data_IF_771813032170
#
_entry.id   IF_771813032170
#
_cell.length_a   1.000
_cell.length_b   1.000
_cell.length_c   1.000
_cell.angle_alpha   90.00
_cell.angle_beta   90.00
_cell.angle_gamma   90.00
#
_symmetry.space_group_name_H-M   'P 1'
#
loop_
_entity.id
_entity.type
_entity.pdbx_description
1 polymer ?
#
# COMPACT_ATOMS: atom_id res chain seq x y z
N UNK A 1 18.83 23.75 -4.78
CA UNK A 1 18.56 23.12 -3.72
C UNK A 1 19.61 22.63 -3.01
N UNK A 2 19.40 23.25 -1.46
CA UNK A 2 19.97 22.33 0.22
C UNK A 2 19.01 21.42 0.45
N UNK A 3 19.95 20.28 1.33
CA UNK A 3 19.10 19.25 2.10
C UNK A 3 19.19 19.25 3.54
N UNK A 4 19.02 18.98 3.87
CA UNK A 4 19.12 18.86 5.55
C UNK A 4 17.91 18.04 5.84
N UNK A 5 18.30 16.86 6.98
CA UNK A 5 17.47 16.23 7.66
C UNK A 5 18.14 15.73 9.06
N UNK A 6 17.22 15.52 10.29
CA UNK A 6 18.25 14.97 11.19
C UNK A 6 18.21 13.24 10.95
N UNK A 7 19.37 12.93 11.25
CA UNK A 7 19.98 12.04 10.93
C UNK A 7 20.19 10.99 12.24
N UNK A 8 19.90 9.31 11.63
CA UNK A 8 20.62 8.73 13.36
C UNK A 8 21.21 7.64 12.50
N UNK A 9 22.10 7.07 13.02
CA UNK A 9 22.49 5.46 12.89
C UNK A 9 22.48 5.05 14.18
N UNK A 10 21.66 3.85 14.24
CA UNK A 10 21.26 2.67 15.00
C UNK A 10 23.12 2.22 15.35
N UNK A 11 23.51 2.34 16.81
CA UNK A 11 24.84 1.57 16.63
C UNK A 11 24.38 -0.01 17.20
N UNK A 12 23.33 -0.14 17.70
CA UNK A 12 22.93 -1.24 18.13
C UNK A 12 22.32 -2.58 16.72
N UNK A 13 22.01 -1.69 15.92
CA UNK A 13 21.31 -2.50 14.28
C UNK A 13 22.01 -2.30 13.29
N UNK A 14 22.81 -0.78 13.44
CA UNK A 14 23.60 -0.20 12.22
C UNK A 14 22.36 0.18 11.21
N UNK A 15 21.05 0.07 11.73
CA UNK A 15 19.91 0.72 10.77
C UNK A 15 20.32 2.65 10.47
N UNK A 16 20.19 2.80 9.61
CA UNK A 16 20.17 4.57 9.14
C UNK A 16 19.05 5.11 9.42
N UNK A 17 18.51 6.09 10.63
CA UNK A 17 16.96 6.60 10.11
C UNK A 17 17.31 8.04 9.63
N UNK A 18 16.36 8.85 9.19
CA UNK A 18 16.14 10.19 8.45
C UNK A 18 14.46 10.48 8.53
N UNK A 19 14.52 11.90 9.65
CA UNK A 19 13.19 12.15 9.67
C UNK A 19 13.30 13.78 9.39
N UNK A 20 12.16 14.32 8.86
CA UNK A 20 11.99 15.56 8.56
C UNK A 20 13.12 16.41 7.81
N UNK A 21 12.78 15.88 6.59
CA UNK A 21 14.00 16.27 5.41
C UNK A 21 13.41 18.05 4.74
N UNK A 22 14.31 18.63 5.01
CA UNK A 22 13.79 19.59 4.65
C UNK A 22 14.95 20.47 3.14
N UNK A 23 14.11 20.56 1.83
CA UNK A 23 14.58 20.49 0.68
C UNK A 23 14.27 22.26 0.84
N UNK A 24 15.74 23.22 0.90
CA UNK A 24 15.93 24.52 0.95
C UNK A 24 16.25 25.15 -0.51
N UNK A 25 15.02 26.19 -1.32
CA UNK A 25 15.22 26.86 -2.43
C UNK A 25 16.29 28.12 -2.24
N UNK A 26 16.46 28.72 -2.84
CA UNK A 26 17.15 30.03 -3.25
C UNK A 26 17.61 30.65 -1.56
N UNK A 27 17.05 31.49 -0.81
CA UNK A 27 17.91 32.11 0.57
C UNK A 27 16.77 32.30 1.67
N UNK A 28 15.09 32.13 1.62
CA UNK A 28 14.42 31.89 2.15
C UNK A 28 14.51 30.79 3.06
N UNK A 29 14.04 31.06 4.64
CA UNK A 29 14.02 29.59 5.48
C UNK A 29 12.27 29.59 5.49
N UNK A 30 11.25 30.27 4.74
CA UNK A 30 10.23 29.82 5.39
C UNK A 30 9.59 28.61 4.42
N UNK A 31 8.55 27.64 5.12
CA UNK A 31 8.21 26.62 4.64
C UNK A 31 7.21 27.13 3.97
N UNK A 32 7.49 26.56 2.27
CA UNK A 32 6.55 27.07 1.48
C UNK A 32 5.46 25.48 1.05
N UNK A 33 5.68 24.64 1.98
CA UNK A 33 5.16 23.36 1.74
C UNK A 33 5.08 22.17 2.12
N UNK A 34 4.47 20.93 2.22
CA UNK A 34 4.62 19.74 2.78
C UNK A 34 4.83 18.91 1.60
N UNK A 35 5.59 17.88 1.96
CA UNK A 35 5.37 16.15 1.45
C UNK A 35 5.19 15.19 2.58
N UNK A 36 4.18 13.73 2.09
CA UNK A 36 4.19 12.54 3.00
C UNK A 36 4.83 11.69 1.99
N UNK A 37 5.69 10.95 1.89
CA UNK A 37 5.91 10.08 1.83
C UNK A 37 6.38 8.69 2.14
N UNK A 38 6.85 7.54 1.59
CA UNK A 38 7.40 6.27 2.06
C UNK A 38 7.99 6.32 3.41
N UNK A 39 9.32 6.36 2.38
CA UNK A 39 10.25 6.21 3.02
C UNK A 39 11.43 7.33 2.88
N UNK A 40 12.58 7.49 3.71
CA UNK A 40 13.71 8.09 3.30
C UNK A 40 14.53 7.32 2.05
N UNK A 41 14.74 7.47 0.86
CA UNK A 41 15.06 6.98 0.23
C UNK A 41 16.78 6.82 -0.01
N UNK A 42 17.44 7.20 -0.82
CA UNK A 42 18.79 6.88 -1.68
C UNK A 42 19.77 7.98 -1.06
N UNK A 43 19.22 9.46 -1.01
CA UNK A 43 19.74 10.43 -0.62
C UNK A 43 20.38 10.08 0.96
N UNK A 44 21.65 10.48 0.40
CA UNK A 44 22.86 10.09 1.56
C UNK A 44 23.48 11.38 2.37
N UNK A 45 23.68 11.38 3.77
CA UNK A 45 23.94 11.76 4.65
C UNK A 45 25.89 12.18 4.18
N UNK A 46 25.90 13.90 4.08
CA UNK A 46 27.32 14.31 3.66
C UNK A 46 28.23 14.60 4.76
N UNK A 47 27.88 15.71 5.91
CA UNK A 47 27.91 15.87 7.11
C UNK A 47 27.02 16.78 8.28
N UNK A 48 27.17 16.79 9.18
CA UNK A 48 26.62 17.56 10.40
C UNK A 48 26.87 19.05 9.94
N UNK A 49 25.51 19.54 10.40
CA UNK A 49 25.52 21.13 10.38
C UNK A 49 26.23 21.94 11.21
N UNK A 50 27.40 22.37 11.25
CA UNK A 50 28.51 22.84 12.09
C UNK A 50 28.10 24.62 11.72
N UNK A 51 27.77 25.01 10.67
CA UNK A 51 27.85 26.23 9.76
C UNK A 51 26.76 27.23 10.67
N UNK A 52 27.39 28.25 12.03
CA UNK A 52 26.30 28.83 12.87
C UNK A 52 25.47 29.73 12.28
N UNK A 53 25.40 30.31 11.06
CA UNK A 53 24.16 31.02 10.32
C UNK A 53 22.99 30.19 10.19
N UNK A 54 23.15 28.72 9.49
CA UNK A 54 22.56 27.68 9.05
C UNK A 54 21.80 27.02 10.02
N UNK A 55 22.90 26.60 11.24
CA UNK A 55 22.43 25.95 12.65
C UNK A 55 20.99 27.14 13.10
N UNK A 56 21.88 28.04 13.15
CA UNK A 56 20.48 28.89 13.51
C UNK A 56 19.16 29.40 13.45
N UNK A 57 19.56 28.81 11.91
CA UNK A 57 17.98 28.83 11.02
C UNK A 57 17.39 28.05 11.10
N UNK A 58 17.87 26.74 10.87
CA UNK A 58 17.15 25.32 11.11
C UNK A 58 16.90 25.16 12.37
N UNK A 59 17.27 25.30 13.99
CA UNK A 59 16.98 25.81 15.09
C UNK A 59 15.78 26.45 15.11
N UNK A 60 15.76 27.57 14.55
CA UNK A 60 14.00 28.38 14.46
C UNK A 60 13.03 27.63 13.67
N UNK A 61 13.57 26.41 12.88
CA UNK A 61 12.49 25.25 12.37
C UNK A 61 12.32 24.04 13.18
N UNK A 62 12.71 23.78 14.29
CA UNK A 62 12.80 22.69 15.62
C UNK A 62 11.27 22.67 15.42
N UNK A 63 10.81 20.94 15.65
CA UNK A 63 9.43 21.47 16.29
C UNK A 63 9.81 21.07 17.92
N UNK A 64 8.79 21.34 18.73
CA UNK A 64 8.65 21.40 20.34
C UNK A 64 8.36 19.92 20.34
N UNK A 65 9.58 19.75 21.17
CA UNK A 65 9.59 18.49 22.37
C UNK A 65 8.48 17.89 22.89
N UNK A 66 7.89 16.74 22.36
CA UNK A 66 6.53 16.28 23.00
C UNK A 66 6.64 16.05 24.07
N UNK A 67 7.64 15.43 24.44
CA UNK A 67 7.65 15.01 25.76
C UNK A 67 9.39 15.26 26.66
N UNK A 68 9.62 15.70 28.08
CA UNK A 68 10.99 15.91 28.36
C UNK A 68 12.08 15.19 27.76
N UNK A 69 12.17 13.73 27.72
CA UNK A 69 13.05 12.67 27.61
C UNK A 69 13.50 12.93 26.26
N UNK A 70 13.05 13.25 25.24
CA UNK A 70 12.94 13.42 23.73
C UNK A 70 14.88 13.95 23.38
N UNK A 71 15.15 13.04 22.30
CA UNK A 71 16.82 13.30 22.64
C UNK A 71 16.92 14.47 21.36
N UNK A 72 17.81 15.35 21.59
CA UNK A 72 18.18 16.31 20.31
C UNK A 72 18.55 15.54 19.36
N UNK A 73 18.21 16.13 18.53
CA UNK A 73 18.18 15.84 16.62
C UNK A 73 19.31 16.50 15.89
N UNK A 74 20.63 15.79 15.86
CA UNK A 74 21.59 16.66 14.87
C UNK A 74 21.05 16.84 13.68
N UNK A 75 21.20 18.02 13.21
CA UNK A 75 21.13 17.83 11.63
C UNK A 75 22.28 17.76 11.12
N UNK A 76 22.34 17.05 9.85
CA UNK A 76 22.88 16.68 8.65
C UNK A 76 22.84 18.00 7.13
N UNK A 77 23.38 17.67 6.52
CA UNK A 77 23.67 18.28 5.28
C UNK A 77 23.24 16.67 4.25
N UNK A 78 22.96 16.48 3.19
CA UNK A 78 22.18 15.37 2.58
C UNK A 78 22.44 15.70 1.26
N UNK A 79 22.91 14.93 0.17
CA UNK A 79 22.76 14.81 -1.05
C UNK A 79 21.35 14.69 -1.67
N UNK A 80 21.30 14.81 -3.17
CA UNK A 80 20.12 15.49 -3.48
C UNK A 80 19.62 14.17 -4.32
N UNK A 81 18.49 13.95 -4.44
CA UNK A 81 18.36 12.95 -5.64
C UNK A 81 16.97 12.99 -6.01
N UNK A 82 17.32 12.25 -7.20
CA UNK A 82 15.86 12.12 -8.03
C UNK A 82 14.53 12.63 -7.55
N UNK A 83 13.98 11.84 -6.43
CA UNK A 83 12.36 12.11 -5.89
C UNK A 83 12.74 13.27 -5.20
N UNK A 84 13.42 14.08 -4.93
CA UNK A 84 13.33 15.71 -4.54
C UNK A 84 13.64 16.49 -5.65
N UNK A 85 14.38 16.03 -6.70
CA UNK A 85 13.83 17.21 -8.07
C UNK A 85 12.96 16.79 -8.47
N UNK A 86 12.05 15.75 -8.24
CA UNK A 86 10.71 15.83 -9.07
C UNK A 86 9.62 16.33 -7.63
N UNK A 87 9.56 16.65 -6.56
CA UNK A 87 9.15 17.60 -6.26
C UNK A 87 9.27 18.74 -6.17
N UNK A 88 11.02 19.24 -6.50
CA UNK A 88 11.01 20.75 -7.01
C UNK A 88 10.23 20.99 -7.82
N UNK A 89 10.01 20.28 -9.06
CA UNK A 89 9.30 20.14 -10.13
C UNK A 89 7.89 20.89 -9.80
N UNK A 90 7.09 19.81 -8.95
CA UNK A 90 5.52 19.50 -8.52
C UNK A 90 5.51 20.95 -7.95
N UNK A 91 6.14 21.73 -7.27
CA UNK A 91 6.43 22.91 -6.24
C UNK A 91 6.05 23.72 -7.20
N UNK A 92 7.39 23.83 -8.08
CA UNK A 92 7.21 24.94 -9.33
C UNK A 92 6.43 25.43 -10.15
N UNK A 93 5.41 23.60 -10.35
CA UNK A 93 4.44 23.86 -11.71
C UNK A 93 3.53 24.34 -10.20
N UNK A 94 2.91 24.13 -9.28
CA UNK A 94 2.31 24.48 -8.23
C UNK A 94 2.13 26.40 -7.95
N UNK A 95 3.30 26.79 -7.76
CA UNK A 95 3.30 28.02 -7.75
C UNK A 95 3.51 28.86 -9.04
N UNK A 96 3.61 28.17 -10.26
CA UNK A 96 3.82 28.88 -11.47
C UNK A 96 5.24 29.56 -11.84
N UNK A 97 5.95 28.91 -11.00
CA UNK A 97 7.31 29.46 -11.51
C UNK A 97 8.21 28.65 -11.52
N UNK A 98 9.51 28.89 -12.09
CA UNK A 98 10.53 28.47 -12.86
C UNK A 98 11.40 28.33 -11.58
N UNK A 99 11.86 28.82 -10.61
CA UNK A 99 12.01 28.77 -9.11
C UNK A 99 11.42 28.93 -7.87
N UNK A 100 12.01 27.94 -6.97
CA UNK A 100 11.19 28.07 -5.59
C UNK A 100 12.22 29.23 -4.65
N UNK A 101 11.68 30.19 -3.68
CA UNK A 101 12.29 30.35 -2.70
C UNK A 101 11.84 30.43 -0.98
N UNK A 102 12.26 29.09 -0.56
CA UNK A 102 11.75 28.78 0.96
C UNK A 102 12.21 27.52 0.69
N UNK A 103 11.33 26.82 1.96
CA UNK A 103 11.40 25.25 2.25
C UNK A 103 10.24 24.63 1.96
N UNK A 104 10.33 23.53 1.60
CA UNK A 104 9.99 22.09 0.85
C UNK A 104 9.74 21.11 1.80
N UNK A 105 9.05 20.98 3.09
CA UNK A 105 9.28 19.61 4.03
C UNK A 105 8.69 18.42 3.82
N UNK A 106 9.58 17.57 4.16
CA UNK A 106 9.07 15.98 3.43
C UNK A 106 8.76 15.19 4.69
N UNK A 107 7.83 14.36 5.01
CA UNK A 107 7.78 13.66 5.92
C UNK A 107 7.42 12.16 5.52
N UNK A 108 7.71 11.06 6.31
CA UNK A 108 7.78 9.77 5.74
C UNK A 108 6.66 9.13 6.19
N UNK A 109 5.65 7.92 5.76
CA UNK A 109 5.28 7.50 7.30
C UNK A 109 6.16 6.12 7.64
N UNK A 110 7.30 5.96 7.24
CA UNK A 110 8.66 5.58 7.69
C UNK A 110 9.57 5.96 7.94
N UNK A 111 10.96 6.58 8.94
CA UNK A 111 11.89 6.74 8.67
C UNK A 111 13.02 5.95 9.15
N UNK A 112 12.81 4.90 8.36
CA UNK A 112 13.76 4.00 8.20
C UNK A 112 14.38 4.24 6.77
N UNK A 113 16.08 4.54 6.84
CA UNK A 113 16.46 4.62 5.74
C UNK A 113 16.77 3.64 4.71
N UNK A 114 16.65 3.24 3.54
CA UNK A 114 17.14 2.66 2.92
C UNK A 114 16.22 2.50 1.10
N UNK A 115 17.15 2.90 -0.04
CA UNK A 115 16.77 2.56 -1.02
C UNK A 115 15.58 1.73 -1.43
N UNK A 116 15.94 -0.10 -1.09
CA UNK A 116 14.92 -1.19 -0.81
C UNK A 116 14.07 -1.27 -0.08
N UNK A 117 12.64 -0.64 -0.47
CA UNK A 117 11.72 -0.77 0.35
C UNK A 117 11.48 -2.07 0.80
N UNK A 118 11.64 -3.18 0.77
CA UNK A 118 11.36 -4.08 1.53
C UNK A 118 12.45 -4.62 2.45
N UNK A 119 13.40 -4.21 2.64
CA UNK A 119 14.98 -3.85 3.21
C UNK A 119 14.47 -2.87 4.28
N UNK A 120 14.22 -1.65 4.05
CA UNK A 120 13.19 -0.78 5.00
C UNK A 120 12.52 -1.32 5.97
N UNK A 121 11.18 -2.02 5.32
CA UNK A 121 9.93 -2.65 5.73
C UNK A 121 10.36 -3.87 7.15
N UNK A 122 11.71 -4.81 6.46
CA UNK A 122 12.46 -5.49 7.19
C UNK A 122 13.48 -4.69 8.56
N UNK A 123 13.56 -3.78 8.54
CA UNK A 123 14.97 -2.75 9.60
C UNK A 123 13.81 -2.44 10.30
N UNK A 124 12.30 -1.52 9.69
CA UNK A 124 11.51 -1.06 10.52
C UNK A 124 10.94 -1.98 11.45
N UNK A 125 10.71 -3.54 11.40
CA UNK A 125 10.01 -4.17 12.48
C UNK A 125 10.75 -4.41 13.54
N UNK A 126 12.01 -4.61 13.40
CA UNK A 126 13.14 -4.62 14.83
C UNK A 126 13.36 -3.08 15.38
N UNK A 127 13.33 -2.18 14.66
CA UNK A 127 13.21 -0.49 15.09
C UNK A 127 12.77 -0.63 16.51
N UNK A 128 13.98 -0.34 17.50
CA UNK A 128 13.52 0.40 18.85
C UNK A 128 14.38 1.83 18.70
N UNK A 129 12.78 2.73 18.68
CA UNK A 129 13.82 3.91 18.05
C UNK A 129 12.92 5.51 18.52
N UNK A 130 13.62 6.60 18.83
CA UNK A 130 12.85 7.59 18.97
C UNK A 130 11.96 8.22 18.08
N UNK A 131 12.29 7.56 16.42
CA UNK A 131 11.86 8.49 15.58
C UNK A 131 10.31 7.29 15.15
N UNK A 132 10.41 6.41 16.22
CA UNK A 132 9.00 5.59 15.81
C UNK A 132 7.65 5.89 15.46
N UNK A 133 7.90 7.36 16.54
CA UNK A 133 6.63 8.00 16.78
C UNK A 133 6.63 9.60 16.55
N UNK A 134 6.87 9.92 15.56
CA UNK A 134 7.05 11.43 15.36
C UNK A 134 5.69 12.27 14.48
N UNK A 135 4.51 10.99 14.31
CA UNK A 135 3.19 11.03 13.36
C UNK A 135 2.49 12.72 14.01
N UNK A 136 2.39 12.66 15.30
CA UNK A 136 1.81 13.72 15.83
C UNK A 136 2.69 15.04 15.75
N UNK A 137 3.82 15.00 15.86
CA UNK A 137 4.84 16.34 15.32
C UNK A 137 4.50 16.67 14.00
N UNK A 138 4.74 15.54 13.17
CA UNK A 138 4.37 16.20 11.49
C UNK A 138 3.47 16.33 11.39
N UNK A 139 2.24 15.93 11.66
CA UNK A 139 0.83 16.65 11.48
C UNK A 139 0.66 18.16 12.17
N UNK A 140 1.21 18.55 13.31
CA UNK A 140 1.39 19.69 13.58
C UNK A 140 2.34 20.67 12.87
N UNK A 141 3.35 20.21 12.56
CA UNK A 141 3.82 21.13 11.22
C UNK A 141 3.80 21.15 10.22
N UNK A 142 2.79 20.39 9.66
CA UNK A 142 1.95 20.62 8.45
C UNK A 142 1.82 21.71 8.02
N UNK A 143 2.56 22.52 6.66
CA UNK A 143 2.41 23.90 6.31
C UNK A 143 1.76 23.68 4.73
N UNK A 144 0.45 23.79 4.15
CA UNK A 144 0.10 23.55 3.22
C UNK A 144 0.91 24.48 1.60
N UNK A 145 0.81 23.86 0.37
CA UNK A 145 -0.26 22.93 0.16
C UNK A 145 0.65 21.69 0.92
N UNK A 146 -0.33 20.60 0.52
CA UNK A 146 0.56 18.93 0.96
C UNK A 146 0.24 17.83 -0.02
N UNK A 147 1.08 17.59 -0.41
CA UNK A 147 1.61 16.37 -1.13
C UNK A 147 1.46 15.09 -0.39
N UNK A 148 -0.09 14.46 -0.47
CA UNK A 148 0.11 12.50 -0.11
C UNK A 148 1.26 11.82 -1.13
N UNK A 149 1.87 11.46 -0.70
CA UNK A 149 2.85 10.50 -2.10
C UNK A 149 3.31 9.06 -1.46
N UNK A 150 2.79 8.55 -0.34
CA UNK A 150 3.28 7.63 0.04
C UNK A 150 2.95 6.05 -0.72
N UNK A 151 2.42 5.67 -1.86
CA UNK A 151 1.67 5.23 -2.96
C UNK A 151 1.11 4.32 -2.50
N UNK A 152 1.11 2.58 -2.50
CA UNK A 152 0.50 1.78 -1.81
C UNK A 152 0.85 1.14 -0.20
N UNK A 153 1.76 2.10 0.22
CA UNK A 153 2.30 1.62 1.68
C UNK A 153 1.58 2.05 2.47
N UNK A 154 0.07 2.41 2.65
CA UNK A 154 -0.77 2.82 3.48
C UNK A 154 -2.04 1.34 3.72
N UNK A 155 -1.60 0.54 2.31
CA UNK A 155 -2.06 -0.89 2.88
C UNK A 155 -1.39 -1.87 3.54
N UNK A 156 -0.58 -1.57 4.21
CA UNK A 156 0.57 -2.73 5.14
C UNK A 156 0.39 -1.99 6.47
N UNK A 157 0.23 -2.68 7.23
CA UNK A 157 0.37 -2.59 8.74
C UNK A 157 1.49 -2.35 9.32
N UNK A 158 2.06 -1.15 10.50
CA UNK A 158 1.22 -0.41 10.81
C UNK A 158 0.74 0.91 10.15
N UNK A 159 1.15 1.00 8.81
CA UNK A 159 1.11 2.12 7.86
C UNK A 159 0.38 3.00 7.85
N UNK A 160 -0.96 1.69 7.75
CA UNK A 160 -2.24 2.53 7.57
C UNK A 160 -2.77 3.29 8.60
N UNK A 161 -2.48 3.19 9.45
CA UNK A 161 -3.09 4.12 11.14
C UNK A 161 -2.19 5.05 10.95
N UNK A 162 -1.22 5.41 10.52
CA UNK A 162 -0.34 6.12 10.66
C UNK A 162 -0.72 7.61 9.07
N UNK A 163 -1.07 6.27 8.26
CA UNK A 163 -1.69 7.17 6.52
C UNK A 163 -3.02 8.14 7.12
N UNK A 164 -4.01 7.22 8.22
CA UNK A 164 -5.01 7.63 8.00
C UNK A 164 -5.15 9.20 9.00
N UNK A 165 -4.51 8.85 9.93
CA UNK A 165 -4.07 10.24 10.83
C UNK A 165 -3.87 11.15 10.07
N UNK A 166 -2.71 11.05 8.71
CA UNK A 166 -2.02 12.33 7.95
C UNK A 166 -3.34 12.76 7.25
N UNK A 167 -3.95 11.57 6.65
CA UNK A 167 -4.91 12.36 5.94
C UNK A 167 -6.30 12.95 6.25
N UNK A 168 -6.70 12.50 7.59
CA UNK A 168 -6.93 13.24 8.56
C UNK A 168 -7.23 14.81 8.69
N UNK A 169 -6.05 14.90 8.94
CA UNK A 169 -5.71 15.82 9.97
C UNK A 169 -5.14 17.15 8.35
N UNK A 170 -4.81 16.58 7.50
CA UNK A 170 -4.75 17.70 6.16
C UNK A 170 -6.34 17.86 5.69
N UNK A 171 -6.82 16.73 5.67
CA UNK A 171 -8.00 17.18 4.97
C UNK A 171 -9.01 18.45 6.21
N UNK A 172 -8.79 18.25 7.75
CA UNK A 172 -9.23 18.88 8.51
C UNK A 172 -8.59 20.75 8.63
N UNK A 173 -7.21 20.48 8.40
CA UNK A 173 -6.57 21.15 8.47
C UNK A 173 -6.27 22.82 7.06
N UNK A 174 -6.56 22.13 6.14
CA UNK A 174 -6.28 22.97 5.08
C UNK A 174 -7.57 22.88 3.98
N UNK A 175 -8.81 22.23 4.15
CA UNK A 175 -9.57 23.03 3.45
C UNK A 175 -9.41 22.98 1.56
N UNK A 176 -9.14 21.67 1.68
CA UNK A 176 -9.01 21.37 -0.08
C UNK A 176 -7.61 21.63 -0.40
N UNK A 177 -6.71 22.29 0.63
CA UNK A 177 -5.22 22.66 -0.18
C UNK A 177 -4.07 21.27 0.11
N UNK A 178 -4.84 20.30 -0.19
CA UNK A 178 -3.79 19.37 -0.24
C UNK A 178 -4.54 17.93 -1.31
N UNK A 179 -3.49 17.46 -1.82
CA UNK A 179 -3.62 16.42 -2.95
C UNK A 179 -3.36 15.45 -2.68
N UNK A 180 -4.49 14.43 -2.91
CA UNK A 180 -4.07 13.24 -3.52
C UNK A 180 -5.21 12.67 -4.77
N UNK A 181 -4.56 12.18 -5.57
CA UNK A 181 -5.04 11.79 -7.08
C UNK A 181 -6.21 10.94 -6.63
N UNK A 182 -7.43 11.08 -6.71
CA UNK A 182 -8.49 10.51 -6.00
C UNK A 182 -8.66 9.58 -7.61
N UNK A 183 -7.52 8.40 -7.42
CA UNK A 183 -7.86 6.97 -8.95
C UNK A 183 -8.45 6.07 -7.95
N UNK A 184 -9.04 5.45 -9.42
CA UNK A 184 -10.15 4.03 -8.92
C UNK A 184 -9.73 2.99 -7.81
N UNK A 185 -8.35 3.29 -7.65
CA UNK A 185 -7.42 2.36 -6.62
C UNK A 185 -7.44 2.89 -5.32
N UNK A 186 -7.53 4.32 -5.27
CA UNK A 186 -7.24 4.77 -4.12
C UNK A 186 -5.55 5.07 -3.84
N UNK A 187 -4.50 5.20 -4.57
CA UNK A 187 -3.40 5.13 -4.87
C UNK A 187 -3.30 6.51 -4.72
N UNK A 188 -2.00 7.11 -4.06
CA UNK A 188 -1.42 8.20 -3.45
C UNK A 188 -0.03 8.22 -4.11
N UNK A 189 0.46 8.48 -5.55
CA UNK A 189 1.19 8.81 -6.06
C UNK A 189 2.58 9.41 -5.94
N UNK A 190 3.56 8.47 -5.75
CA UNK A 190 4.94 9.07 -5.21
C UNK A 190 5.57 9.61 -6.48
N UNK A 191 6.42 10.94 -5.85
CA UNK A 191 6.43 11.60 -6.93
C UNK A 191 7.66 11.13 -7.89
N UNK A 192 7.76 9.74 -7.71
CA UNK A 192 9.07 9.08 -8.73
C UNK A 192 8.25 8.81 -9.90
N UNK A 193 6.95 8.65 -9.98
CA UNK A 193 5.93 8.74 -10.86
C UNK A 193 5.85 9.75 -11.79
N UNK A 194 6.17 10.79 -11.62
CA UNK A 194 6.65 12.24 -12.38
C UNK A 194 7.92 11.95 -13.70
N UNK A 195 7.45 11.51 -14.55
CA UNK A 195 8.49 11.15 -15.20
C UNK A 195 8.31 11.92 -16.73
N UNK A 196 9.26 11.48 -17.67
CA UNK A 196 8.95 12.37 -19.26
C UNK A 196 9.78 13.35 -19.41
N UNK A 197 10.69 14.13 -20.40
CA UNK A 197 11.31 15.49 -20.49
C UNK A 197 10.46 16.55 -20.08
N UNK A 198 10.37 17.41 -19.44
CA UNK A 198 9.79 18.24 -18.47
C UNK A 198 8.40 18.05 -17.99
N UNK A 199 8.54 16.95 -17.63
CA UNK A 199 7.27 15.61 -16.88
C UNK A 199 5.89 15.53 -17.84
N UNK A 200 6.40 15.32 -18.78
CA UNK A 200 5.22 15.21 -20.06
C UNK A 200 4.41 14.04 -20.32
N UNK A 201 4.75 13.23 -19.36
CA UNK A 201 3.96 11.87 -19.65
C UNK A 201 2.54 11.87 -19.02
N UNK A 202 1.42 10.94 -19.37
CA UNK A 202 0.52 11.23 -19.16
C UNK A 202 -0.02 11.30 -17.83
N UNK A 203 0.43 10.40 -17.01
CA UNK A 203 0.65 10.41 -15.74
C UNK A 203 0.77 12.01 -14.69
N UNK A 204 2.53 12.25 -15.30
CA UNK A 204 2.96 13.49 -14.96
C UNK A 204 1.67 14.57 -15.02
N UNK A 205 1.31 14.80 -16.05
CA UNK A 205 0.78 15.72 -16.56
C UNK A 205 -0.76 15.34 -15.57
N UNK A 206 -1.16 14.49 -15.34
CA UNK A 206 -2.64 14.02 -14.39
C UNK A 206 -1.95 14.55 -12.92
N UNK A 207 -1.03 14.26 -12.57
CA UNK A 207 -0.60 14.59 -10.95
C UNK A 207 -0.04 16.03 -10.88
N UNK A 208 0.32 16.59 -11.82
CA UNK A 208 0.69 18.03 -11.69
C UNK A 208 -0.64 18.89 -12.18
N UNK A 209 -1.62 18.66 -12.99
CA UNK A 209 -2.80 19.21 -13.17
C UNK A 209 -3.75 19.00 -11.50
N UNK A 210 -4.03 18.35 -11.44
CA UNK A 210 -4.78 17.80 -10.17
C UNK A 210 -4.06 18.49 -8.85
N UNK A 211 -2.39 18.39 -8.40
CA UNK A 211 -2.07 18.90 -7.74
C UNK A 211 -2.50 20.88 -8.02
N UNK A 212 -2.06 21.45 -9.41
CA UNK A 212 -2.11 22.80 -9.14
C UNK A 212 -3.32 23.43 -9.55
N UNK A 213 -4.51 22.50 -9.68
CA UNK A 213 -5.66 23.02 -10.20
C UNK A 213 -6.63 23.89 -8.69
N UNK A 214 -6.04 23.60 -7.64
CA UNK A 214 -6.99 23.44 -6.21
C UNK A 214 -8.43 23.09 -6.79
N UNK A 215 -9.00 22.41 -7.52
CA UNK A 215 -9.68 21.88 -7.77
C UNK A 215 -10.28 21.64 -6.45
N UNK A 216 -11.27 21.91 -5.68
CA UNK A 216 -12.27 21.52 -4.92
C UNK A 216 -12.68 20.10 -5.82
N UNK A 217 -11.74 19.06 -5.77
CA UNK A 217 -12.10 17.60 -6.37
C UNK A 217 -13.64 17.55 -5.17
N UNK A 218 -14.55 17.20 -5.70
CA UNK A 218 -15.97 17.44 -5.15
C UNK A 218 -15.92 16.39 -3.99
N UNK A 219 -15.67 16.78 -2.64
CA UNK A 219 -15.66 15.95 -1.49
C UNK A 219 -16.90 14.68 -1.98
N UNK A 220 -16.77 13.92 -2.52
CA UNK A 220 -17.42 12.84 -2.68
C UNK A 220 -18.18 12.84 -1.22
N UNK A 221 -19.51 13.59 -1.18
CA UNK A 221 -19.71 13.52 1.02
C UNK A 221 -20.06 12.12 1.14
N UNK A 222 -19.20 11.21 0.94
CA UNK A 222 -18.84 9.88 1.70
C UNK A 222 -17.08 10.14 1.86
N UNK A 223 -17.24 9.91 3.48
CA UNK A 223 -15.83 9.77 3.80
C UNK A 223 -15.17 9.49 3.01
N UNK A 224 -14.09 9.23 3.06
CA UNK A 224 -13.08 8.44 2.22
C UNK A 224 -12.43 7.35 2.95
N UNK A 225 -13.50 6.16 3.07
CA UNK A 225 -13.41 5.01 4.16
C UNK A 225 -12.21 4.07 3.35
N UNK A 226 -10.88 4.32 4.41
CA UNK A 226 -9.90 3.59 3.73
C UNK A 226 -10.07 1.88 3.79
N UNK A 227 -10.29 1.51 2.44
CA UNK A 227 -11.02 -0.39 2.83
C UNK A 227 -10.41 -1.04 3.62
N UNK A 228 -10.79 -1.32 4.72
CA UNK A 228 -10.80 -2.21 5.41
C UNK A 228 -9.46 -3.60 4.58
N UNK A 229 -8.52 -3.20 5.56
CA UNK A 229 -7.23 -4.48 4.60
C UNK A 229 -7.90 -5.59 5.18
N UNK A 230 -8.54 -6.67 4.03
CA UNK A 230 -8.75 -7.67 4.16
C UNK A 230 -7.90 -8.91 4.37
N UNK A 231 -7.73 -9.31 5.69
CA UNK A 231 -6.69 -10.10 5.79
C UNK A 231 -6.89 -11.42 5.44
N UNK A 232 -6.12 -12.26 4.11
CA UNK A 232 -6.41 -13.01 3.25
C UNK A 232 -5.98 -14.24 4.39
N UNK A 233 -5.28 -14.18 5.52
CA UNK A 233 -5.38 -15.55 6.50
C UNK A 233 -6.45 -15.54 7.52
N UNK A 234 -7.40 -14.11 7.92
CA UNK A 234 -8.77 -14.62 8.31
C UNK A 234 -9.76 -15.27 7.89
N UNK A 235 -10.01 -14.42 6.38
CA UNK A 235 -10.83 -15.19 5.51
C UNK A 235 -10.63 -16.49 5.65
N UNK A 236 -9.43 -17.22 4.98
CA UNK A 236 -9.19 -18.55 4.69
C UNK A 236 -9.45 -19.20 6.02
N UNK A 237 -9.05 -18.72 7.20
CA UNK A 237 -9.17 -19.52 8.59
C UNK A 237 -10.75 -19.82 8.72
N UNK A 238 -11.11 -18.45 8.26
CA UNK A 238 -12.56 -18.50 8.76
C UNK A 238 -13.62 -19.62 7.66
N UNK A 239 -13.11 -18.92 6.53
CA UNK A 239 -13.79 -20.23 4.99
C UNK A 239 -13.57 -21.59 5.58
N UNK A 240 -12.04 -22.34 6.00
CA UNK A 240 -11.73 -23.19 6.28
C UNK A 240 -12.62 -24.15 7.74
N UNK A 241 -12.97 -23.03 8.69
CA UNK A 241 -13.55 -23.33 9.92
C UNK A 241 -15.31 -23.98 9.41
N UNK A 242 -15.94 -23.22 8.30
CA UNK A 242 -16.96 -23.40 8.31
C UNK A 242 -16.83 -24.98 7.10
N UNK A 243 -16.12 -24.84 6.23
CA UNK A 243 -16.05 -26.07 5.54
C UNK A 243 -15.91 -27.18 6.16
N UNK A 244 -15.16 -27.00 7.22
CA UNK A 244 -14.80 -28.45 8.14
C UNK A 244 -16.40 -28.80 8.95
N UNK A 245 -17.25 -28.51 8.52
CA UNK A 245 -18.72 -28.46 9.62
C UNK A 245 -18.85 -29.61 8.26
N UNK A 246 -18.99 -29.07 7.53
CA UNK A 246 -19.83 -29.56 5.83
C UNK A 246 -19.21 -30.55 5.20
N UNK A 247 -17.98 -30.27 5.14
CA UNK A 247 -17.45 -31.24 3.99
C UNK A 247 -15.92 -32.09 4.60
N UNK A 248 -15.32 -33.12 4.08
CA UNK A 248 -15.28 -34.30 4.19
C UNK A 248 -13.52 -33.43 4.21
N UNK A 249 -12.49 -33.28 5.12
CA UNK A 249 -11.01 -33.09 4.86
C UNK A 249 -10.81 -34.19 4.15
N UNK A 250 -9.45 -33.80 3.16
CA UNK A 250 -8.56 -34.80 2.39
C UNK A 250 -7.18 -34.24 2.48
N UNK A 251 -6.58 -33.33 3.00
CA UNK A 251 -5.61 -32.58 3.09
C UNK A 251 -5.46 -31.71 3.28
N UNK A 252 -4.42 -31.52 4.56
CA UNK A 252 -4.72 -29.80 5.12
C UNK A 252 -2.71 -29.82 5.03
N UNK A 253 -1.92 -28.94 4.65
CA UNK A 253 -1.17 -28.05 5.25
C UNK A 253 -0.94 -26.52 5.48
N UNK A 254 -0.22 -26.49 6.22
CA UNK A 254 0.19 -25.28 6.84
C UNK A 254 -0.76 -23.75 6.29
N UNK A 255 -0.95 -23.60 5.14
CA UNK A 255 -1.54 -22.53 4.25
C UNK A 255 -2.41 -23.14 2.96
N UNK A 256 -2.54 -24.07 3.30
CA UNK A 256 -4.06 -25.15 1.79
C UNK A 256 -4.41 -26.03 3.28
N UNK A 257 -5.97 -25.95 2.52
CA UNK A 257 -6.71 -27.08 3.03
C UNK A 257 -7.38 -27.36 1.91
N UNK A 258 -7.51 -29.13 1.50
CA UNK A 258 -8.23 -29.25 0.67
C UNK A 258 -9.23 -30.58 1.16
N UNK A 259 -10.92 -30.56 0.58
CA UNK A 259 -11.75 -30.90 1.15
C UNK A 259 -12.56 -32.12 -0.46
N UNK A 260 -13.03 -32.59 0.04
CA UNK A 260 -14.02 -33.68 -0.88
C UNK A 260 -15.17 -32.81 -1.32
N UNK A 261 -15.07 -32.73 -2.22
CA UNK A 261 -16.27 -31.58 -2.57
C UNK A 261 -17.57 -32.03 -3.64
N UNK A 262 -17.52 -32.78 -4.24
CA UNK A 262 -18.14 -34.40 -4.65
C UNK A 262 -17.17 -35.23 -4.77
N UNK A 263 -17.68 -36.29 -5.68
CA UNK A 263 -17.11 -38.30 -5.69
C UNK A 263 -16.27 -37.90 -6.50
N UNK A 264 -15.98 -36.83 -7.50
CA UNK A 264 -14.87 -36.67 -8.29
C UNK A 264 -14.63 -35.26 -8.47
N UNK A 265 -14.45 -34.52 -7.68
CA UNK A 265 -14.11 -33.21 -7.29
C UNK A 265 -13.20 -32.77 -6.16
N UNK A 266 -12.18 -31.95 -5.61
CA UNK A 266 -11.67 -31.57 -4.49
C UNK A 266 -11.84 -30.28 -4.71
N UNK A 267 -12.30 -29.56 -3.50
CA UNK A 267 -11.97 -28.33 -3.15
C UNK A 267 -11.03 -27.80 -2.61
N UNK A 268 -10.22 -27.11 -3.38
CA UNK A 268 -9.30 -26.23 -2.14
C UNK A 268 -9.18 -24.81 -1.94
N UNK A 269 -8.61 -24.65 -0.82
CA UNK A 269 -8.68 -22.94 0.05
C UNK A 269 -7.00 -23.35 0.76
N UNK A 270 -6.91 -22.11 -0.16
CA UNK A 270 -5.08 -21.65 0.17
C UNK A 270 -5.25 -20.11 0.88
N UNK A 271 -4.64 -19.84 1.38
CA UNK A 271 -3.74 -18.24 1.96
C UNK A 271 -2.19 -18.07 1.15
N UNK A 272 -1.60 -18.96 0.17
CA UNK A 272 -0.33 -18.56 -0.78
C UNK A 272 -0.96 -17.93 -1.22
N UNK A 273 0.07 -16.86 -1.69
CA UNK A 273 0.27 -15.55 -2.68
C UNK A 273 -0.90 -14.80 -2.19
N UNK A 274 -2.23 -14.47 -3.19
CA UNK A 274 -3.43 -13.73 -2.86
C UNK A 274 -4.32 -14.19 -2.23
N UNK A 275 -4.36 -15.61 -2.00
CA UNK A 275 -4.84 -16.95 -1.83
C UNK A 275 -6.39 -16.90 -2.53
N UNK A 276 -6.84 -18.18 -2.67
CA UNK A 276 -7.53 -18.76 -3.63
C UNK A 276 -8.94 -19.90 -3.36
N UNK A 277 -9.60 -19.78 -3.94
CA UNK A 277 -10.56 -20.83 -3.86
C UNK A 277 -10.28 -21.78 -4.89
N UNK A 278 -9.69 -23.37 -4.96
CA UNK A 278 -9.45 -23.97 -6.03
C UNK A 278 -10.33 -25.06 -6.16
N UNK A 279 -10.60 -25.52 -7.73
CA UNK A 279 -11.37 -26.71 -7.71
C UNK A 279 -10.62 -27.60 -8.77
N UNK A 280 -10.45 -28.94 -8.62
CA UNK A 280 -9.92 -29.36 -9.36
C UNK A 280 -10.94 -31.19 -9.75
N UNK A 281 -10.33 -32.18 -9.92
CA UNK A 281 -10.87 -33.17 -9.89
C UNK A 281 -9.47 -34.00 -9.47
N UNK A 282 -10.31 -35.18 -8.62
CA UNK A 282 -9.76 -35.56 -7.95
C UNK A 282 -8.60 -36.65 -8.22
N UNK A 283 -9.05 -37.68 -9.33
CA UNK A 283 -7.90 -38.51 -9.61
C UNK A 283 -6.75 -37.47 -10.13
N UNK A 284 -7.04 -36.02 -10.45
CA UNK A 284 -5.54 -35.33 -10.75
C UNK A 284 -4.09 -35.70 -9.93
N UNK A 285 -3.60 -36.49 -10.04
CA UNK A 285 -2.13 -36.34 -9.76
C UNK A 285 -0.98 -36.13 -10.27
N UNK A 286 -1.10 -35.03 -10.69
CA UNK A 286 0.37 -34.45 -11.80
C UNK A 286 -0.01 -33.85 -13.11
N UNK A 287 1.28 -33.41 -13.84
CA UNK A 287 1.12 -32.94 -14.93
C UNK A 287 0.06 -33.21 -16.40
N UNK A 288 -0.82 -34.41 -15.77
CA UNK A 288 -1.34 -34.77 -17.45
C UNK A 288 -2.98 -34.45 -17.54
N UNK A 289 -2.51 -34.21 -18.35
CA UNK A 289 -4.47 -33.34 -19.25
C UNK A 289 -5.32 -34.08 -18.92
N UNK A 290 -6.29 -33.22 -18.03
CA UNK A 290 -7.75 -33.93 -17.73
C UNK A 290 -8.70 -34.13 -19.16
N UNK A 291 -8.08 -34.33 -20.12
CA UNK A 291 -9.21 -34.26 -21.15
C UNK A 291 -10.02 -35.57 -21.43
N UNK A 292 -9.78 -36.85 -20.83
CA UNK A 292 -10.10 -37.91 -20.94
C UNK A 292 -10.92 -38.28 -19.77
N UNK A 293 -11.51 -37.28 -18.88
CA UNK A 293 -12.52 -37.76 -17.93
C UNK A 293 -13.58 -37.07 -18.03
N UNK A 294 -14.72 -37.96 -18.41
CA UNK A 294 -16.34 -37.49 -18.37
C UNK A 294 -16.52 -35.97 -17.69
N UNK A 295 -17.72 -35.28 -18.08
CA UNK A 295 -17.85 -33.96 -16.90
C UNK A 295 -16.80 -33.19 -16.43
N UNK A 296 -15.34 -33.01 -17.84
CA UNK A 296 -14.93 -32.10 -17.68
C UNK A 296 -15.35 -30.59 -18.21
N UNK A 297 -15.84 -30.97 -19.54
CA UNK A 297 -16.46 -29.11 -19.82
C UNK A 297 -17.59 -29.01 -19.62
N UNK A 298 -18.13 -29.70 -19.13
CA UNK A 298 -19.69 -28.87 -17.98
C UNK A 298 -19.05 -28.44 -16.64
N UNK A 299 -17.99 -29.48 -16.24
CA UNK A 299 -17.80 -28.56 -14.91
C UNK A 299 -16.78 -27.41 -14.93
N UNK A 300 -16.25 -27.45 -16.53
CA UNK A 300 -15.79 -25.81 -16.95
C UNK A 300 -16.25 -24.85 -17.13
N UNK A 301 -17.57 -25.08 -17.73
CA UNK A 301 -18.64 -24.29 -17.92
C UNK A 301 -19.11 -23.36 -16.87
N UNK A 302 -19.63 -24.31 -15.84
CA UNK A 302 -20.20 -23.72 -14.78
C UNK A 302 -19.31 -22.86 -13.64
N UNK A 303 -17.75 -23.36 -13.74
CA UNK A 303 -16.97 -22.94 -12.82
C UNK A 303 -17.27 -21.62 -13.85
N UNK A 304 -16.54 -21.07 -14.88
CA UNK A 304 -16.87 -19.77 -15.75
C UNK A 304 -17.67 -18.79 -15.71
N UNK A 305 -19.07 -19.19 -15.35
CA UNK A 305 -20.20 -18.74 -15.11
C UNK A 305 -19.98 -17.76 -13.90
N UNK A 306 -19.38 -18.27 -12.78
CA UNK A 306 -18.98 -17.65 -11.34
C UNK A 306 -18.13 -17.16 -11.39
N UNK A 307 -17.22 -16.64 -12.41
CA UNK A 307 -15.88 -15.98 -12.82
C UNK A 307 -14.41 -16.87 -12.45
N UNK A 308 -14.20 -17.87 -12.44
CA UNK A 308 -13.05 -18.73 -12.20
C UNK A 308 -12.16 -18.71 -13.12
N UNK A 309 -11.38 -18.85 -13.20
CA UNK A 309 -10.08 -18.51 -14.53
C UNK A 309 -9.63 -20.43 -14.68
N UNK A 310 -10.37 -20.15 -16.08
CA UNK A 310 -9.82 -22.25 -16.39
C UNK A 310 -8.77 -22.09 -16.28
N UNK A 311 -7.88 -22.80 -15.83
CA UNK A 311 -6.42 -23.10 -16.19
C UNK A 311 -6.54 -24.61 -17.57
N UNK A 312 -5.91 -25.29 -18.59
CA UNK A 312 -5.80 -25.71 -19.22
C UNK A 312 -5.17 -26.91 -19.01
N UNK A 313 -4.46 -27.12 -17.34
CA UNK A 313 -3.22 -28.19 -17.20
C UNK A 313 -3.72 -28.97 -15.91
N UNK A 314 -3.98 -27.90 -14.85
CA UNK A 314 -4.10 -28.63 -13.69
C UNK A 314 -5.18 -28.54 -12.51
N UNK A 315 -5.92 -26.94 -13.09
CA UNK A 315 -7.15 -27.14 -11.98
C UNK A 315 -8.60 -26.65 -13.22
N UNK A 316 -9.30 -27.27 -12.78
CA UNK A 316 -10.45 -27.13 -13.68
C UNK A 316 -10.95 -25.75 -12.80
N UNK A 317 -10.72 -24.79 -12.18
CA UNK A 317 -10.68 -23.40 -12.20
C UNK A 317 -10.11 -23.02 -10.68
N UNK A 318 -10.08 -21.64 -10.92
CA UNK A 318 -9.46 -21.39 -9.55
C UNK A 318 -9.99 -19.03 -9.45
N UNK A 319 -10.08 -18.92 -8.33
CA UNK A 319 -10.63 -17.59 -7.85
C UNK A 319 -10.24 -16.99 -7.36
N UNK A 320 -9.66 -15.85 -7.18
CA UNK A 320 -8.83 -15.15 -5.94
C UNK A 320 -9.30 -14.69 -4.92
N UNK A 321 -8.97 -14.75 -3.45
CA UNK A 321 -9.98 -14.11 -2.60
C UNK A 321 -10.07 -12.63 -2.83
N UNK A 322 -9.26 -11.80 -3.39
CA UNK A 322 -9.75 -10.46 -4.11
C UNK A 322 -10.93 -10.10 -5.03
N UNK A 323 -11.48 -11.01 -5.34
CA UNK A 323 -12.35 -10.98 -6.74
C UNK A 323 -13.75 -10.88 -6.07
N UNK A 324 -13.31 -11.18 -4.71
CA UNK A 324 -15.10 -10.90 -4.17
C UNK A 324 -14.73 -9.47 -2.81
N UNK A 325 -16.01 -9.09 -3.28
CA UNK A 325 -15.67 -7.30 -3.11
C UNK A 325 -16.94 -7.87 -1.33
N UNK A 326 -16.43 -7.17 -0.60
CA UNK A 326 -17.51 -6.33 0.64
C UNK A 326 -15.98 -6.59 1.74
N UNK A 327 -16.28 -6.56 2.98
CA UNK A 327 -15.98 -6.87 4.36
C UNK A 327 -15.66 -8.46 4.36
N UNK A 328 -14.71 -8.52 5.31
CA UNK A 328 -14.01 -10.33 5.43
C UNK A 328 -14.94 -10.89 6.16
N UNK A 329 -15.89 -10.56 6.52
CA UNK A 329 -17.58 -11.23 7.17
C UNK A 329 -18.34 -11.80 5.58
N UNK A 330 -18.53 -10.60 5.02
CA UNK A 330 -19.10 -10.87 3.61
C UNK A 330 -18.77 -11.81 2.79
N UNK A 331 -17.15 -11.43 2.39
CA UNK A 331 -16.37 -11.98 1.31
C UNK A 331 -16.28 -13.33 2.35
N UNK A 332 -16.00 -14.04 3.48
CA UNK A 332 -16.36 -15.42 3.76
C UNK A 332 -17.84 -15.94 3.63
N UNK A 333 -19.17 -15.14 4.04
CA UNK A 333 -20.33 -15.40 3.58
C UNK A 333 -20.40 -15.64 1.85
N UNK A 334 -20.11 -14.90 0.79
CA UNK A 334 -19.99 -14.94 -0.61
C UNK A 334 -19.57 -16.32 -0.94
N UNK A 335 -17.93 -16.86 -0.38
CA UNK A 335 -17.43 -17.95 -0.56
C UNK A 335 -17.47 -18.80 -0.51
N UNK A 336 -18.52 -18.99 0.52
CA UNK A 336 -19.17 -20.52 1.42
C UNK A 336 -20.79 -20.11 0.21
N UNK A 337 -21.38 -19.55 0.09
CA UNK A 337 -22.67 -19.56 -0.79
C UNK A 337 -22.44 -19.47 -2.15
N UNK A 338 -21.14 -19.20 -2.91
CA UNK A 338 -20.71 -19.62 -4.11
C UNK A 338 -20.28 -21.28 -4.32
N UNK A 339 -19.23 -21.47 -3.32
CA UNK A 339 -19.11 -22.89 -3.47
C UNK A 339 -20.49 -23.94 -3.11
N UNK A 340 -21.40 -23.88 -2.22
CA UNK A 340 -22.20 -24.26 -1.97
C UNK A 340 -23.38 -24.36 -3.43
N UNK A 341 -23.41 -23.05 -4.20
CA UNK A 341 -24.49 -23.13 -5.50
C UNK A 341 -23.73 -24.03 -6.52
N UNK A 342 -22.26 -24.04 -6.88
CA UNK A 342 -21.46 -24.81 -7.57
C UNK A 342 -21.98 -26.20 -7.50
N UNK A 343 -21.64 -26.21 -6.41
CA UNK A 343 -21.86 -28.09 -5.97
C UNK A 343 -23.05 -28.46 -6.38
N UNK A 344 -24.11 -28.05 -5.75
CA UNK A 344 -25.61 -28.06 -6.36
C UNK A 344 -25.59 -28.13 -7.95
N UNK A 345 -25.14 -27.61 -8.66
CA UNK A 345 -24.65 -27.17 -10.19
C UNK A 345 -24.05 -28.57 -10.42
N UNK A 346 -22.86 -28.81 -9.78
CA UNK A 346 -22.31 -30.24 -10.53
C UNK A 346 -22.75 -30.99 -9.99
N UNK A 347 -23.72 -31.49 -9.08
CA UNK A 347 -24.74 -32.56 -8.46
C UNK A 347 -25.73 -33.04 -9.18
N UNK A 348 -26.30 -31.72 -9.64
CA UNK A 348 -27.92 -31.59 -10.64
C UNK A 348 -27.47 -32.14 -12.02
N UNK A 349 -26.30 -31.89 -12.70
CA UNK A 349 -25.65 -31.70 -14.08
C UNK A 349 -25.58 -33.31 -13.77
N UNK A 350 -25.05 -34.50 -12.85
CA UNK A 350 -24.99 -35.49 -13.06
C UNK A 350 -25.89 -36.27 -13.13
N UNK A 351 -27.09 -35.82 -12.62
CA UNK A 351 -28.20 -36.66 -12.78
C UNK A 351 -29.20 -36.15 -13.86
N UNK A 352 -28.63 -35.45 -15.07
CA UNK A 352 -29.31 -35.30 -16.12
C UNK A 352 -28.87 -36.73 -17.36
N UNK A 353 -27.33 -36.90 -17.10
CA UNK A 353 -26.51 -37.68 -17.50
C UNK A 353 -26.82 -38.69 -17.50
N UNK A 354 -26.99 -39.44 -16.22
CA UNK A 354 -27.21 -40.61 -15.69
C UNK A 354 -29.21 -41.34 -16.40
N UNK A 355 -30.00 -40.23 -16.52
CA UNK A 355 -31.10 -40.53 -17.04
C UNK A 355 -30.90 -40.36 -18.50
N UNK A 356 -30.04 -39.96 -19.46
CA UNK A 356 -29.96 -40.51 -20.66
C UNK A 356 -29.49 -41.91 -21.17
#
# INVERSE_FOLDING_TARGET
>A
MKVFAHYYKSETTGNDYRWRTLLQFGTSWDIIGSVIMKNPGSAAPLSSVNEPTTLKQLKHLELPKLFSEEPEYAWYSFSCDDTMQKVENLFCSYYKTSTLNGIIQVFNLMNVRDPNLELALIKNNNAVYPFSKTIEKDIMSLVAPVYLGWGDLWKKQPFREDAEKFFMAVQNKFDGKYLFPQLKDNRFYHPQYLMGVGLSSPMSKFLLNAFCQNTTVPVQDSPIVFPKQISKRNVYEQVVRRLRKEYQLVEEQLKTCRFQFTEELVLTITCTGQGYVGIRHAAYAGRYCLGNYPHITEYRSILSEFGYNIAPEAWLGTKDFKEYEGEENTIVSNIIMEIETIKRECDTDKRHHQAT
#
